data_IF_436080989160
#
_entry.id   IF_436080989160
#
_cell.length_a   1.000
_cell.length_b   1.000
_cell.length_c   1.000
_cell.angle_alpha   90.00
_cell.angle_beta   90.00
_cell.angle_gamma   90.00
#
_symmetry.space_group_name_H-M   'P 1'
#
loop_
_entity.id
_entity.type
_entity.pdbx_description
1 polymer ?
#
# COMPACT_ATOMS: atom_id res chain seq x y z
N UNK A 1 24.26 51.30 32.52
CA UNK A 1 24.62 50.55 32.35
C UNK A 1 23.28 49.46 32.46
N UNK A 2 22.60 49.14 30.91
CA UNK A 2 21.19 48.84 31.10
C UNK A 2 21.32 48.16 29.73
N UNK A 3 21.49 46.87 29.99
CA UNK A 3 21.36 45.69 28.75
C UNK A 3 20.58 45.79 27.43
N UNK A 4 21.13 45.54 26.55
CA UNK A 4 19.84 45.72 25.23
C UNK A 4 19.92 44.36 24.94
N UNK A 5 18.42 44.15 24.84
CA UNK A 5 17.67 42.98 24.79
C UNK A 5 17.49 42.42 23.46
N UNK A 6 18.89 42.25 22.62
CA UNK A 6 18.91 41.58 21.32
C UNK A 6 18.49 40.10 20.65
N UNK A 7 17.77 39.72 20.40
CA UNK A 7 18.50 38.48 19.79
C UNK A 7 17.05 37.45 19.87
N UNK A 8 16.37 37.09 18.97
CA UNK A 8 15.68 35.69 17.84
C UNK A 8 15.13 35.06 18.72
N UNK A 9 13.51 34.88 18.18
CA UNK A 9 13.09 34.38 16.88
C UNK A 9 14.08 32.51 17.30
N UNK A 10 13.22 31.69 17.73
CA UNK A 10 13.10 30.43 17.32
C UNK A 10 11.83 30.08 16.87
N UNK A 11 11.72 30.63 15.73
CA UNK A 11 11.05 29.53 15.05
C UNK A 11 11.93 27.88 14.80
N UNK A 12 10.93 27.18 15.89
CA UNK A 12 11.35 25.61 15.67
C UNK A 12 10.20 25.14 14.52
N UNK A 13 10.96 25.19 13.07
CA UNK A 13 10.65 24.64 12.16
C UNK A 13 10.33 23.18 11.75
N UNK A 14 9.40 22.71 12.69
CA UNK A 14 9.37 20.97 12.72
C UNK A 14 9.26 20.82 11.17
N UNK A 15 10.54 20.60 9.96
CA UNK A 15 10.44 20.13 9.52
C UNK A 15 9.84 18.98 9.65
N UNK A 16 8.83 18.21 9.34
CA UNK A 16 8.41 17.10 9.07
C UNK A 16 8.63 16.58 7.92
N UNK A 17 9.49 15.91 8.10
CA UNK A 17 10.36 15.38 6.83
C UNK A 17 9.99 15.02 5.48
N UNK A 18 10.00 15.43 4.58
CA UNK A 18 8.96 15.15 3.37
C UNK A 18 10.04 13.69 2.95
N UNK A 19 8.92 12.35 3.43
CA UNK A 19 8.52 11.32 3.28
C UNK A 19 8.49 11.24 2.00
N UNK A 20 9.67 10.55 1.23
CA UNK A 20 9.33 10.36 -0.33
C UNK A 20 8.60 9.68 -0.74
N UNK A 21 7.22 10.27 -0.58
CA UNK A 21 5.83 9.89 -1.09
C UNK A 21 6.02 8.77 -2.31
N UNK A 22 7.15 8.64 -3.31
CA UNK A 22 7.08 7.99 -4.37
C UNK A 22 6.23 6.74 -4.35
N UNK A 23 4.72 6.62 -4.24
CA UNK A 23 4.03 5.13 -3.85
C UNK A 23 4.24 4.93 -5.61
N UNK A 24 4.88 5.32 -6.43
CA UNK A 24 5.43 4.50 -7.48
C UNK A 24 6.01 4.09 -7.51
N UNK A 25 7.27 3.61 -6.49
CA UNK A 25 8.01 2.48 -5.94
C UNK A 25 7.22 1.12 -5.60
N UNK A 26 6.44 1.53 -5.27
CA UNK A 26 5.44 0.29 -4.82
C UNK A 26 4.32 -0.68 -5.93
N UNK A 27 4.78 0.23 -7.51
CA UNK A 27 4.23 -0.65 -8.58
C UNK A 27 4.89 -1.92 -9.15
N UNK A 28 6.36 -1.70 -8.24
CA UNK A 28 6.92 -3.50 -8.51
C UNK A 28 7.53 -3.53 -7.44
N UNK A 29 8.07 -5.01 -7.14
CA UNK A 29 8.72 -5.56 -5.90
C UNK A 29 8.36 -6.50 -5.60
N UNK A 30 8.99 -7.44 -4.39
CA UNK A 30 8.41 -8.12 -3.62
C UNK A 30 7.78 -7.73 -2.23
N UNK A 31 6.12 -7.82 -1.90
CA UNK A 31 5.85 -7.25 -0.34
C UNK A 31 5.43 -8.45 0.36
N UNK A 32 5.94 -8.08 1.73
CA UNK A 32 5.42 -9.00 2.57
C UNK A 32 3.79 -8.27 3.15
N UNK A 33 2.89 -8.81 2.81
CA UNK A 33 1.32 -8.16 3.07
C UNK A 33 0.60 -8.57 4.69
N UNK A 34 0.31 -8.14 5.58
CA UNK A 34 0.05 -7.69 6.94
C UNK A 34 -1.60 -7.76 6.91
N UNK A 35 -2.53 -8.57 7.72
CA UNK A 35 -3.75 -8.00 7.36
C UNK A 35 -4.02 -7.56 9.18
N UNK A 36 -4.84 -6.27 9.21
CA UNK A 36 -4.93 -5.81 10.22
C UNK A 36 -6.06 -6.52 11.14
N UNK A 37 -7.06 -7.25 10.87
CA UNK A 37 -7.75 -8.33 11.41
C UNK A 37 -7.55 -9.75 11.82
N UNK A 38 -6.23 -9.87 11.18
CA UNK A 38 -6.31 -11.29 11.28
C UNK A 38 -4.39 -11.49 11.05
N UNK A 39 -4.20 -12.88 11.64
CA UNK A 39 -2.42 -12.83 12.16
C UNK A 39 -2.55 -13.41 10.80
N UNK A 40 -2.93 -13.18 9.29
CA UNK A 40 -2.72 -14.16 8.25
C UNK A 40 -1.77 -12.79 7.47
N UNK A 41 -0.62 -13.47 6.67
CA UNK A 41 0.57 -13.17 5.96
C UNK A 41 0.93 -13.82 4.66
N UNK A 42 0.79 -12.89 3.62
CA UNK A 42 0.70 -13.22 2.33
C UNK A 42 2.17 -12.80 1.71
N UNK A 43 2.66 -13.41 1.06
CA UNK A 43 3.76 -12.61 -0.57
C UNK A 43 3.38 -12.52 -1.76
N UNK A 44 3.93 -11.46 -2.19
CA UNK A 44 3.49 -10.84 -3.50
C UNK A 44 4.87 -10.51 -3.66
N UNK A 45 4.59 -10.98 -5.19
CA UNK A 45 5.61 -10.30 -5.91
C UNK A 45 4.87 -9.90 -7.23
N UNK A 46 5.41 -8.58 -7.44
CA UNK A 46 4.50 -7.36 -8.09
C UNK A 46 5.46 -7.47 -9.54
N UNK A 47 4.92 -6.80 -10.63
CA UNK A 47 5.17 -5.81 -11.26
C UNK A 47 4.25 -4.87 -11.64
N UNK A 48 4.27 -3.53 -12.47
CA UNK A 48 3.68 -3.18 -13.01
C UNK A 48 2.18 -3.44 -13.47
N UNK A 49 1.90 -4.41 -14.08
CA UNK A 49 0.77 -5.19 -14.71
C UNK A 49 0.12 -6.40 -13.97
N UNK A 50 1.11 -7.40 -13.13
CA UNK A 50 0.44 -8.49 -12.81
C UNK A 50 1.24 -8.74 -11.72
N UNK A 51 0.48 -9.36 -10.45
CA UNK A 51 0.76 -9.49 -9.08
C UNK A 51 0.66 -11.10 -8.88
N UNK A 52 2.03 -12.12 -8.24
CA UNK A 52 1.73 -13.44 -7.92
C UNK A 52 1.62 -13.32 -6.40
N UNK A 53 0.75 -13.90 -6.15
CA UNK A 53 0.19 -13.47 -4.65
C UNK A 53 0.36 -15.16 -3.96
N UNK A 54 1.30 -15.55 -3.05
CA UNK A 54 0.92 -16.75 -2.01
C UNK A 54 0.69 -16.69 -1.05
N UNK A 55 -0.52 -17.63 -0.47
CA UNK A 55 -1.39 -17.26 0.75
C UNK A 55 -0.87 -18.88 0.80
N UNK A 56 -1.06 -19.21 2.41
CA UNK A 56 -1.26 -20.75 2.74
C UNK A 56 -0.63 -21.66 1.63
N UNK A 57 0.45 -21.35 0.64
CA UNK A 57 0.86 -22.39 -0.21
C UNK A 57 0.19 -22.20 -1.03
N UNK A 58 -0.62 -21.54 -1.47
CA UNK A 58 -1.41 -21.16 -3.14
C UNK A 58 -1.23 -20.24 -3.55
N UNK A 59 -0.83 -20.05 -4.55
CA UNK A 59 -0.69 -19.45 -5.67
C UNK A 59 -1.47 -18.54 -6.43
N UNK A 60 -1.59 -17.47 -6.66
CA UNK A 60 -2.95 -16.55 -7.47
C UNK A 60 -2.26 -15.39 -7.92
N UNK A 61 -2.52 -15.58 -9.06
CA UNK A 61 -2.18 -14.48 -9.80
C UNK A 61 -2.74 -13.65 -10.31
N UNK A 62 -2.48 -12.55 -10.28
CA UNK A 62 -3.70 -11.25 -10.70
C UNK A 62 -3.00 -10.19 -11.66
N UNK A 63 -4.19 -9.82 -12.80
CA UNK A 63 -4.09 -8.44 -13.86
C UNK A 63 -3.81 -7.38 -12.79
N UNK A 64 -2.98 -6.36 -12.94
CA UNK A 64 -2.95 -4.84 -12.11
C UNK A 64 -3.65 -4.21 -13.35
N UNK A 65 -4.72 -2.74 -12.78
CA UNK A 65 -4.84 -1.90 -13.29
C UNK A 65 -4.70 -0.77 -12.55
N UNK A 66 -3.70 -0.05 -12.89
CA UNK A 66 -3.47 1.45 -12.57
C UNK A 66 -4.65 2.23 -12.78
N UNK A 67 -5.10 2.75 -11.86
CA UNK A 67 -6.37 3.99 -11.39
C UNK A 67 -5.70 5.66 -11.36
N UNK A 68 -4.83 5.25 -10.45
CA UNK A 68 -4.23 6.37 -10.04
C UNK A 68 -2.71 6.18 -9.68
N UNK A 69 -1.60 7.05 -8.67
CA UNK A 69 -0.69 6.62 -7.93
C UNK A 69 -0.89 5.73 -6.71
N UNK A 70 -2.28 6.01 -6.23
CA UNK A 70 -2.80 5.12 -4.92
C UNK A 70 -3.67 4.39 -5.00
N UNK A 71 -4.16 4.03 -5.91
CA UNK A 71 -5.34 3.06 -6.53
C UNK A 71 -5.26 2.21 -7.62
N UNK A 72 -5.03 0.47 -7.21
CA UNK A 72 -5.14 -0.31 -8.47
C UNK A 72 -6.45 -1.24 -8.27
N UNK A 73 -6.58 -1.73 -9.21
CA UNK A 73 -7.91 -3.05 -9.13
C UNK A 73 -6.39 -4.24 -9.28
N UNK A 74 -7.20 -5.20 -8.68
CA UNK A 74 -6.72 -6.73 -9.02
C UNK A 74 -7.90 -7.51 -9.58
N UNK A 75 -7.62 -8.26 -10.66
CA UNK A 75 -8.33 -9.14 -11.19
C UNK A 75 -8.01 -10.60 -11.43
N UNK A 76 -8.43 -11.56 -10.92
CA UNK A 76 -7.79 -12.93 -11.00
C UNK A 76 -7.55 -13.65 -12.48
N UNK A 77 -6.55 -13.67 -12.99
CA UNK A 77 -6.87 -14.22 -14.46
C UNK A 77 -7.42 -15.64 -14.84
N UNK A 78 -7.10 -16.46 -13.75
CA UNK A 78 -7.95 -17.74 -13.93
C UNK A 78 -9.15 -17.26 -13.19
N UNK A 79 -10.24 -17.22 -12.99
CA UNK A 79 -11.76 -17.25 -12.14
C UNK A 79 -11.81 -18.40 -12.00
N UNK A 80 -12.62 -18.61 -10.60
CA UNK A 80 -12.96 -20.11 -10.40
C UNK A 80 -14.48 -19.76 -9.90
N UNK A 81 -15.20 -18.66 -9.35
CA UNK A 81 -16.55 -18.00 -9.01
C UNK A 81 -16.40 -16.99 -9.28
N UNK A 82 -17.53 -16.19 -9.01
CA UNK A 82 -18.14 -15.25 -8.90
C UNK A 82 -17.51 -13.50 -8.55
N UNK A 83 -16.94 -14.23 -7.56
CA UNK A 83 -16.43 -13.18 -6.37
C UNK A 83 -14.29 -12.97 -7.23
N UNK A 84 -13.89 -14.06 -7.38
CA UNK A 84 -12.58 -14.44 -8.67
C UNK A 84 -13.22 -13.42 -9.14
N UNK A 85 -13.99 -13.22 -10.10
CA UNK A 85 -14.32 -12.30 -11.65
C UNK A 85 -14.15 -11.09 -11.22
N UNK A 86 -14.31 -11.09 -9.77
CA UNK A 86 -14.89 -9.48 -8.70
C UNK A 86 -13.66 -8.65 -8.99
N UNK A 87 -13.75 -7.53 -9.40
CA UNK A 87 -12.09 -6.61 -9.13
C UNK A 87 -11.88 -6.10 -7.86
N UNK A 88 -11.01 -6.42 -6.85
CA UNK A 88 -10.49 -6.11 -5.88
C UNK A 88 -9.63 -4.67 -5.74
N UNK A 89 -10.21 -4.29 -5.59
CA UNK A 89 -9.86 -2.67 -5.38
C UNK A 89 -9.04 -2.34 -4.21
N UNK A 90 -7.55 -1.76 -4.77
CA UNK A 90 -6.93 -1.36 -3.58
C UNK A 90 -6.30 -0.12 -3.43
N UNK A 91 -6.84 0.68 -2.55
CA UNK A 91 -6.36 2.43 -2.24
C UNK A 91 -4.94 2.00 -1.23
N UNK A 92 -3.95 2.93 -1.47
CA UNK A 92 -2.95 2.90 -0.89
C UNK A 92 -3.62 4.52 0.03
N UNK A 93 -3.39 3.98 1.72
CA UNK A 93 -3.87 5.19 2.54
C UNK A 93 -2.35 6.11 3.56
N UNK A 94 -1.71 5.55 3.32
CA UNK A 94 -0.18 5.79 3.51
C UNK A 94 0.64 5.38 3.35
N UNK A 95 2.15 5.80 3.52
CA UNK A 95 3.16 5.54 3.10
C UNK A 95 4.36 5.16 4.22
N UNK A 96 5.23 4.93 4.79
CA UNK A 96 6.32 5.17 5.71
C UNK A 96 7.04 3.96 5.55
N UNK A 97 8.13 4.49 4.96
CA UNK A 97 9.75 3.85 4.68
C UNK A 97 9.73 2.97 3.23
N UNK A 98 10.40 1.89 3.49
CA UNK A 98 9.63 0.64 2.76
C UNK A 98 8.12 -0.03 2.46
N UNK A 99 7.36 0.85 3.27
CA UNK A 99 5.58 -0.09 3.11
C UNK A 99 4.26 1.01 3.16
N UNK A 100 3.61 0.58 3.16
CA UNK A 100 2.42 1.71 2.99
C UNK A 100 0.70 0.57 3.32
N UNK A 101 0.05 1.47 4.02
CA UNK A 101 -0.98 0.81 4.58
C UNK A 101 -1.93 1.20 3.35
N UNK A 102 -2.91 0.18 3.05
CA UNK A 102 -4.12 0.06 2.37
C UNK A 102 -5.42 -0.13 2.89
N UNK A 103 -6.49 -0.06 1.93
CA UNK A 103 -7.90 -0.50 2.17
C UNK A 103 -8.42 -0.98 0.94
N UNK A 104 -8.79 -1.91 0.88
CA UNK A 104 -9.15 -2.74 -0.11
C UNK A 104 -10.76 -3.27 -0.05
N UNK A 105 -11.51 -3.88 -1.34
CA UNK A 105 -12.72 -3.90 -1.58
C UNK A 105 -13.18 -4.73 -2.73
N UNK A 106 -13.92 -5.42 -2.72
CA UNK A 106 -14.42 -6.19 -4.29
C UNK A 106 -15.80 -4.75 -4.59
N UNK A 107 -15.42 -5.02 -5.91
CA UNK A 107 -16.26 -3.87 -6.49
C UNK A 107 -17.87 -4.03 -6.79
N UNK A 108 -18.52 -3.02 -6.03
CA UNK A 108 -19.87 -2.87 -5.51
C UNK A 108 -20.11 -4.22 -4.17
N UNK A 109 -19.27 -4.70 -3.63
CA UNK A 109 -19.77 -4.94 -2.48
C UNK A 109 -19.26 -3.96 -0.84
N UNK A 110 -19.69 -4.08 0.00
CA UNK A 110 -19.15 -3.49 1.20
C UNK A 110 -18.43 -4.19 2.23
N UNK A 111 -18.12 -5.24 1.83
CA UNK A 111 -16.68 -6.11 2.42
C UNK A 111 -15.64 -4.64 1.89
N UNK A 112 -14.67 -4.71 3.53
CA UNK A 112 -13.53 -4.34 3.58
C UNK A 112 -12.63 -4.47 4.00
N UNK A 113 -11.09 -4.37 3.81
CA UNK A 113 -10.04 -5.33 3.94
C UNK A 113 -9.11 -4.13 4.57
N UNK A 114 -8.25 -4.13 5.77
CA UNK A 114 -7.32 -3.18 6.19
C UNK A 114 -6.10 -4.14 6.27
N UNK A 115 -5.00 -3.60 6.03
CA UNK A 115 -3.76 -4.25 5.69
C UNK A 115 -2.80 -3.11 5.64
N UNK A 116 -1.20 -3.57 6.10
CA UNK A 116 -0.07 -3.20 5.34
C UNK A 116 0.58 -3.81 4.56
N UNK A 117 1.33 -3.68 3.68
CA UNK A 117 2.56 -4.28 2.84
C UNK A 117 3.63 -3.61 2.69
N UNK A 118 4.74 -4.24 2.89
CA UNK A 118 5.95 -4.34 3.18
C UNK A 118 6.55 -4.56 1.82
N UNK A 119 7.82 -3.66 1.58
CA UNK A 119 8.95 -4.40 -0.03
C UNK A 119 9.77 -3.94 0.98
N UNK A 120 10.10 -5.85 0.50
CA UNK A 120 11.52 -6.89 1.19
C UNK A 120 12.46 -6.75 0.06
N UNK A 121 11.72 -6.52 -1.52
CA UNK A 121 12.99 -6.16 -2.13
C UNK A 121 12.21 -5.65 -3.67
#
# INVERSE_FOLDING_TARGET
MRVVFYIIICLVSISCGKQSNNVTNFRTGTFETFLEDTNVTSTAIRNDSIQIETYDGVEHIFAIKWNSNFEYELLKINPKNQLDSTPFIVKITGVKDNSYTFKAHYKGSNFKQKGRAVKTN
#
